data_IF_078124737231
#
_entry.id   IF_078124737231
#
_cell.length_a   1.000
_cell.length_b   1.000
_cell.length_c   1.000
_cell.angle_alpha   90.00
_cell.angle_beta   90.00
_cell.angle_gamma   90.00
#
_symmetry.space_group_name_H-M   'P 1'
#
loop_
_entity.id
_entity.type
_entity.pdbx_description
1 polymer ?
#
# COMPACT_ATOMS: atom_id res chain seq x y z
N UNK A 1 8.35 -14.31 -9.93
CA UNK A 1 9.79 -13.42 -8.84
C UNK A 1 9.53 -12.58 -9.05
N UNK A 2 9.95 -11.75 -7.33
CA UNK A 2 9.70 -10.58 -6.90
C UNK A 2 11.15 -9.72 -7.60
N UNK A 3 11.22 -9.03 -8.39
CA UNK A 3 13.01 -9.03 -8.97
C UNK A 3 12.88 -7.68 -7.51
N UNK A 4 13.91 -8.29 -6.73
CA UNK A 4 14.23 -7.15 -6.03
C UNK A 4 15.32 -6.23 -6.49
N UNK A 5 15.69 -4.76 -6.67
CA UNK A 5 16.25 -4.17 -7.20
C UNK A 5 18.02 -3.43 -6.18
N UNK A 6 18.60 -4.96 -6.47
CA UNK A 6 20.06 -4.94 -5.24
C UNK A 6 20.56 -3.67 -5.15
N UNK A 7 20.80 -2.88 -6.50
CA UNK A 7 21.68 -1.39 -6.38
C UNK A 7 20.81 -0.57 -5.58
N UNK A 8 19.47 -0.86 -5.03
CA UNK A 8 19.10 -0.09 -4.26
C UNK A 8 19.39 -0.35 -2.52
N UNK A 9 18.79 -1.71 -2.65
CA UNK A 9 19.26 -2.33 -1.37
C UNK A 9 20.83 -1.84 -0.74
N UNK A 10 21.58 -1.65 -1.64
CA UNK A 10 23.29 -1.76 -1.55
C UNK A 10 23.27 -0.20 -0.95
N UNK A 11 22.81 0.64 -2.07
CA UNK A 11 22.59 1.97 -1.37
C UNK A 11 21.85 2.39 -0.45
N UNK A 12 21.10 1.78 -0.26
CA UNK A 12 20.26 2.20 1.50
C UNK A 12 21.27 1.30 2.77
N UNK A 13 21.70 0.39 2.11
CA UNK A 13 22.73 -0.47 3.13
C UNK A 13 24.02 0.64 3.52
N UNK A 14 24.45 1.16 2.26
CA UNK A 14 25.63 2.43 2.26
C UNK A 14 25.24 3.44 3.41
N UNK A 15 23.95 4.41 3.02
CA UNK A 15 23.51 5.17 3.64
C UNK A 15 23.03 4.99 5.47
N UNK A 16 22.58 4.05 5.61
CA UNK A 16 22.11 3.65 7.08
C UNK A 16 23.51 3.07 7.58
N UNK A 17 24.61 2.17 7.28
CA UNK A 17 26.19 2.56 7.57
C UNK A 17 26.69 3.96 7.73
N UNK A 18 26.51 4.49 7.11
CA UNK A 18 27.17 5.96 7.13
C UNK A 18 26.45 6.85 8.40
N UNK A 19 25.54 6.52 8.30
CA UNK A 19 24.59 7.31 9.41
C UNK A 19 24.96 6.66 10.72
N UNK A 20 25.27 5.27 10.50
CA UNK A 20 26.03 4.57 12.42
C UNK A 20 26.87 5.64 12.69
N UNK A 21 27.92 5.39 11.86
CA UNK A 21 29.48 5.69 11.65
C UNK A 21 30.07 7.08 12.13
N UNK A 22 29.01 7.98 11.60
CA UNK A 22 29.14 9.14 11.41
C UNK A 22 29.56 9.92 12.64
N UNK A 23 29.06 9.51 13.94
CA UNK A 23 29.11 10.12 15.21
C UNK A 23 30.19 9.69 15.96
N UNK A 24 30.53 8.09 15.57
CA UNK A 24 32.07 7.80 16.21
C UNK A 24 32.97 8.47 15.34
N UNK A 25 33.26 8.58 14.02
CA UNK A 25 34.38 9.45 13.43
C UNK A 25 34.49 10.85 13.87
N UNK A 26 33.76 11.64 14.32
CA UNK A 26 33.43 13.03 15.05
C UNK A 26 34.52 12.76 16.53
N UNK A 27 34.04 11.59 17.15
CA UNK A 27 34.41 11.30 18.69
C UNK A 27 35.65 10.87 19.08
N UNK A 28 36.14 10.46 18.11
CA UNK A 28 37.31 9.29 17.87
C UNK A 28 36.65 8.00 18.64
N UNK A 29 35.64 7.99 18.99
CA UNK A 29 35.21 6.44 19.68
C UNK A 29 35.58 5.28 18.88
N UNK A 30 35.63 3.84 19.56
CA UNK A 30 35.56 2.71 18.81
C UNK A 30 33.83 2.77 18.23
N UNK A 31 34.28 2.28 17.20
CA UNK A 31 32.66 1.81 16.39
C UNK A 31 31.84 0.43 17.50
N UNK A 32 30.53 0.36 17.90
CA UNK A 32 30.24 -0.85 18.32
C UNK A 32 30.46 -1.98 17.09
N UNK A 33 30.49 -3.07 17.81
CA UNK A 33 30.39 -4.23 16.13
C UNK A 33 28.93 -4.70 15.85
N UNK A 34 27.85 -4.09 16.42
CA UNK A 34 26.55 -3.52 15.89
C UNK A 34 26.34 -2.68 14.97
N UNK A 35 27.18 -1.81 14.73
CA UNK A 35 26.65 -0.97 13.29
C UNK A 35 28.06 -1.04 12.32
N UNK A 36 27.88 -2.48 12.59
CA UNK A 36 28.60 -3.24 10.87
C UNK A 36 28.11 -3.32 9.88
N UNK A 37 28.85 -3.20 8.46
CA UNK A 37 27.90 -2.97 7.21
C UNK A 37 26.84 -4.55 6.94
N UNK A 38 27.80 -5.55 7.68
CA UNK A 38 26.44 -6.57 7.23
C UNK A 38 25.56 -6.47 8.02
N UNK A 39 25.07 -5.89 8.99
CA UNK A 39 24.08 -5.36 9.54
C UNK A 39 23.12 -4.44 9.21
N UNK A 40 23.93 -3.59 8.40
CA UNK A 40 23.03 -2.29 7.75
C UNK A 40 22.24 -3.24 6.43
N UNK A 41 23.45 -4.22 5.58
CA UNK A 41 22.64 -4.78 4.86
C UNK A 41 21.16 -5.54 5.00
N UNK A 42 21.54 -6.49 6.46
CA UNK A 42 20.68 -6.89 6.86
C UNK A 42 19.21 -6.34 7.12
N UNK A 43 19.39 -4.71 7.41
CA UNK A 43 18.60 -4.27 7.42
C UNK A 43 17.85 -3.51 6.42
N UNK A 44 18.64 -3.36 5.53
CA UNK A 44 18.25 -2.72 4.26
C UNK A 44 17.16 -3.71 3.50
N UNK A 45 17.91 -4.97 3.66
CA UNK A 45 16.76 -6.35 3.01
C UNK A 45 15.63 -6.29 3.65
N UNK A 46 15.61 -6.37 5.08
CA UNK A 46 13.86 -6.73 5.79
C UNK A 46 13.54 -5.36 5.39
N UNK A 47 13.96 -4.46 5.16
CA UNK A 47 12.90 -2.52 4.49
C UNK A 47 12.32 -3.72 3.13
N UNK A 48 13.49 -3.89 2.38
CA UNK A 48 12.95 -4.33 1.36
C UNK A 48 11.92 -5.53 1.06
N UNK A 49 12.01 -6.11 1.84
CA UNK A 49 11.22 -7.09 1.79
C UNK A 49 9.68 -6.51 2.31
N UNK A 50 10.00 -5.93 3.63
CA UNK A 50 8.66 -5.76 3.63
C UNK A 50 7.92 -4.23 3.06
N UNK A 51 8.32 -3.95 2.71
CA UNK A 51 8.05 -3.00 0.99
C UNK A 51 7.21 -3.42 0.17
N UNK A 52 8.10 -4.37 0.12
CA UNK A 52 7.34 -5.74 -1.50
C UNK A 52 5.85 -6.38 -0.81
N UNK A 53 6.06 -6.33 0.65
CA UNK A 53 4.92 -6.85 0.82
C UNK A 53 3.91 -5.72 1.32
N UNK A 54 4.01 -5.25 1.59
CA UNK A 54 2.77 -4.11 1.42
C UNK A 54 2.59 -3.42 0.51
N UNK A 55 3.31 -3.75 -0.86
CA UNK A 55 2.90 -3.57 -1.85
C UNK A 55 1.75 -4.59 -2.62
N UNK A 56 2.43 -5.78 -2.40
CA UNK A 56 1.97 -6.66 -2.53
C UNK A 56 0.47 -6.78 -1.88
N UNK A 57 0.21 -6.58 -0.65
CA UNK A 57 -0.96 -6.11 -0.18
C UNK A 57 -1.87 -5.13 -0.50
N UNK A 58 -1.41 -4.08 -1.62
CA UNK A 58 -2.13 -3.12 -2.04
C UNK A 58 -1.64 -2.16 -1.02
N UNK A 59 -0.91 -1.50 -0.48
CA UNK A 59 -0.53 -0.78 0.84
C UNK A 59 0.68 0.27 -0.19
N UNK A 60 -0.39 1.46 -0.16
CA UNK A 60 0.44 2.89 -0.18
C UNK A 60 0.37 4.01 0.40
N UNK A 61 1.86 4.28 0.67
CA UNK A 61 2.04 5.44 1.42
C UNK A 61 1.81 6.60 0.89
N UNK A 62 1.01 7.96 1.47
CA UNK A 62 0.72 8.56 0.18
C UNK A 62 0.66 10.40 1.40
N UNK A 63 0.87 11.31 0.93
CA UNK A 63 0.74 12.32 1.67
C UNK A 63 -0.93 12.69 2.55
N UNK A 64 -1.08 12.80 3.50
CA UNK A 64 -2.42 13.50 4.03
C UNK A 64 -3.11 13.82 3.41
N UNK A 65 -2.86 15.51 2.87
CA UNK A 65 -3.26 15.83 2.17
C UNK A 65 -4.61 15.24 0.68
N UNK A 66 -3.31 14.55 -0.15
CA UNK A 66 -3.77 13.72 -0.93
C UNK A 66 -4.86 12.67 -0.92
N UNK A 67 -5.11 12.18 0.48
CA UNK A 67 -5.44 11.15 0.97
C UNK A 67 -6.92 11.74 1.30
N UNK A 68 -7.01 12.79 1.97
CA UNK A 68 -8.19 13.06 2.62
C UNK A 68 -8.79 13.81 0.51
N UNK A 69 -8.12 14.81 -0.45
CA UNK A 69 -8.74 14.63 -1.75
C UNK A 69 -9.39 13.49 -2.87
N UNK A 70 -8.54 12.08 -2.27
CA UNK A 70 -8.46 11.24 -3.21
C UNK A 70 -9.06 10.33 -2.81
N UNK A 71 -8.85 9.96 -1.84
CA UNK A 71 -8.94 8.45 -1.05
C UNK A 71 -9.50 8.29 -0.08
N UNK A 72 -10.10 9.69 0.17
CA UNK A 72 -10.94 9.53 1.76
C UNK A 72 -12.07 8.46 2.07
N UNK A 73 -12.25 7.73 1.09
CA UNK A 73 -13.25 6.51 1.41
C UNK A 73 -12.26 5.41 1.77
N UNK A 74 -11.05 5.36 1.69
CA UNK A 74 -10.39 3.59 1.06
C UNK A 74 -9.98 3.86 3.21
N UNK A 75 -9.91 2.32 3.60
CA UNK A 75 -9.26 1.78 4.49
C UNK A 75 -7.89 2.49 4.84
N UNK A 76 -7.61 2.97 5.97
CA UNK A 76 -6.19 3.52 6.46
C UNK A 76 -5.77 2.54 7.37
N UNK A 77 -4.28 2.25 7.11
CA UNK A 77 -3.77 1.30 7.85
C UNK A 77 -3.36 1.93 9.43
N UNK A 78 -3.96 1.49 10.72
CA UNK A 78 -4.29 1.98 11.75
C UNK A 78 -2.59 1.91 12.39
N UNK A 79 -2.31 3.47 12.90
CA UNK A 79 -1.46 3.59 13.63
C UNK A 79 -0.12 4.35 12.56
N UNK A 80 -0.49 4.15 10.91
CA UNK A 80 0.34 4.18 10.04
C UNK A 80 1.07 6.42 9.53
N UNK A 81 0.15 7.06 10.62
CA UNK A 81 -0.03 7.99 10.47
C UNK A 81 1.74 9.04 10.97
N UNK A 82 1.97 9.20 9.98
CA UNK A 82 3.34 10.00 10.71
C UNK A 82 3.42 11.40 10.32
N UNK A 83 3.18 11.93 11.87
CA UNK A 83 3.10 13.66 11.79
C UNK A 83 4.47 14.46 11.62
N UNK A 84 5.71 13.80 11.06
CA UNK A 84 6.68 14.63 10.66
C UNK A 84 6.78 14.55 9.14
N UNK A 85 6.25 13.53 8.62
CA UNK A 85 6.23 13.80 7.06
C UNK A 85 4.80 14.10 6.96
N UNK A 86 3.87 14.05 7.29
CA UNK A 86 3.03 14.18 7.21
C UNK A 86 1.86 13.10 5.98
N UNK A 87 2.62 11.91 6.43
CA UNK A 87 2.02 11.09 5.35
C UNK A 87 1.23 9.49 5.79
N UNK A 88 0.40 8.90 5.29
CA UNK A 88 -0.62 7.87 5.62
C UNK A 88 -0.15 6.45 4.45
N UNK A 89 -0.55 5.62 5.33
CA UNK A 89 -0.63 4.59 4.86
C UNK A 89 -1.87 4.03 4.09
N UNK A 90 -2.16 3.35 2.68
CA UNK A 90 -3.85 3.34 2.45
C UNK A 90 -3.66 2.40 1.78
N UNK A 91 -4.83 1.58 2.28
CA UNK A 91 -5.42 0.39 1.32
C UNK A 91 -5.86 0.46 0.05
N UNK A 92 -5.23 0.13 -0.95
CA UNK A 92 -5.48 0.83 -2.34
C UNK A 92 -6.12 -0.51 -3.06
N UNK A 93 -6.24 -1.48 -2.99
CA UNK A 93 -6.63 -3.13 -3.16
C UNK A 93 -8.65 -2.73 -2.68
N UNK A 94 -9.11 -2.22 -1.61
CA UNK A 94 -10.24 -2.25 -1.54
C UNK A 94 -11.13 -1.27 -2.35
N UNK A 95 -10.09 -0.33 -2.56
CA UNK A 95 -10.67 0.81 -3.27
C UNK A 95 -11.42 0.52 -4.97
N UNK A 96 -10.66 -0.39 -5.27
CA UNK A 96 -10.74 -1.35 -6.69
C UNK A 96 -11.97 -2.16 -6.89
N UNK A 97 -11.97 -2.84 -5.72
CA UNK A 97 -13.04 -3.56 -5.61
C UNK A 97 -14.54 -3.22 -6.09
N UNK A 98 -14.33 -1.73 -4.48
CA UNK A 98 -15.35 -0.94 -4.06
C UNK A 98 -15.73 -0.28 -5.66
N UNK A 99 -14.83 0.50 -6.07
CA UNK A 99 -15.24 1.06 -7.23
C UNK A 99 -15.29 0.08 -8.75
N UNK A 100 -15.40 -1.13 -8.53
CA UNK A 100 -15.75 -1.70 -9.75
C UNK A 100 -16.98 -2.45 -9.75
N UNK A 101 -17.41 -3.08 -7.89
CA UNK A 101 -18.78 -3.01 -7.40
C UNK A 101 -19.35 -1.71 -7.82
N UNK A 102 -18.90 0.15 -7.71
CA UNK A 102 -20.03 0.78 -7.89
C UNK A 102 -20.00 0.62 -9.14
N UNK A 103 -19.21 0.66 -10.31
CA UNK A 103 -19.29 0.51 -11.91
C UNK A 103 -20.02 -0.67 -12.33
N UNK A 104 -20.27 -1.75 -11.86
CA UNK A 104 -21.19 -2.58 -12.55
C UNK A 104 -22.82 -1.85 -11.97
N UNK A 105 -23.46 -1.42 -12.95
CA UNK A 105 -24.86 -1.11 -12.67
C UNK A 105 -25.32 -2.26 -11.78
N UNK A 106 -26.00 -1.98 -10.95
CA UNK A 106 -26.48 -3.34 -9.93
C UNK A 106 -27.37 -4.18 -11.15
N UNK A 107 -27.73 -5.08 -10.77
CA UNK A 107 -28.36 -5.49 -12.16
C UNK A 107 -29.82 -5.59 -11.28
N UNK A 108 -30.02 -4.80 -9.69
CA UNK A 108 -31.33 -4.33 -9.28
C UNK A 108 -31.31 -3.07 -10.01
N UNK A 109 -30.82 -2.57 -10.43
CA UNK A 109 -31.00 -0.81 -10.99
C UNK A 109 -31.54 -1.33 -12.75
N UNK A 110 -31.53 -2.46 -13.27
CA UNK A 110 -32.63 -3.33 -14.32
C UNK A 110 -33.77 -4.23 -13.75
N UNK A 111 -34.57 -3.58 -12.77
CA UNK A 111 -35.74 -3.73 -11.96
C UNK A 111 -36.58 -3.67 -12.36
N UNK A 112 -36.87 -3.58 -13.17
CA UNK A 112 -37.78 -3.25 -13.98
C UNK A 112 -38.39 -3.85 -15.51
N UNK A 113 -38.10 -4.70 -16.66
CA UNK A 113 -38.18 -4.98 -17.55
C UNK A 113 -37.70 -6.41 -17.07
N UNK A 114 -38.77 -7.26 -17.59
CA UNK A 114 -38.66 -8.80 -17.79
C UNK A 114 -37.55 -9.00 -18.96
N UNK A 115 -36.16 -9.57 -18.94
CA UNK A 115 -35.83 -10.10 -20.07
C UNK A 115 -36.03 -10.56 -20.89
N UNK A 116 -37.42 -11.76 -21.27
CA UNK A 116 -38.23 -12.28 -21.58
C UNK A 116 -39.50 -11.50 -22.47
N UNK A 117 -40.27 -10.88 -21.42
CA UNK A 117 -41.09 -9.98 -22.05
C UNK A 117 -41.03 -8.47 -22.05
N UNK A 118 -40.07 -7.95 -21.96
CA UNK A 118 -39.89 -6.63 -21.38
C UNK A 118 -40.68 -5.96 -20.97
N UNK A 119 -41.29 -6.50 -19.75
CA UNK A 119 -42.87 -5.74 -19.46
C UNK A 119 -42.01 -5.49 -17.62
N UNK A 120 -42.99 -5.40 -16.74
CA UNK A 120 -42.61 -5.46 -15.55
C UNK A 120 -44.09 -6.59 -14.81
N UNK A 121 -42.82 -7.82 -14.94
CA UNK A 121 -43.90 -9.31 -14.78
C UNK A 121 -43.37 -9.92 -13.52
N UNK A 122 -42.81 -9.11 -12.59
CA UNK A 122 -42.45 -9.59 -11.12
C UNK A 122 -42.27 -10.76 -11.09
N UNK A 123 -41.65 -11.59 -12.10
CA UNK A 123 -41.12 -13.41 -12.25
C UNK A 123 -42.40 -14.37 -12.77
N UNK A 124 -43.18 -13.95 -12.63
CA UNK A 124 -44.98 -14.44 -13.88
C UNK A 124 -44.44 -14.43 -15.34
N UNK A 125 -43.16 -14.64 -15.89
CA UNK A 125 -43.00 -14.89 -17.17
C UNK A 125 -43.95 -16.20 -17.89
N UNK A 126 -44.41 -16.89 -17.18
CA UNK A 126 -45.05 -18.12 -17.74
C UNK A 126 -46.49 -17.99 -18.14
N UNK A 127 -47.10 -16.72 -17.62
CA UNK A 127 -48.02 -16.38 -18.24
C UNK A 127 -48.47 -15.76 -19.81
N UNK A 128 -48.10 -16.85 -20.66
CA UNK A 128 -48.49 -16.84 -22.12
C UNK A 128 -47.85 -15.51 -22.75
#
# INVERSE_FOLDING_TARGET
>A
MKNFNLHEIMSNAWALYRKWVAPYKFSGSHVPACYSFANALKQAWAAAKTAAKKAAAGIVRMHYSQYKNEYSNCQTVDGSYDKATKTIEVMTKVVRSFIRSARRPSVTAIRGLCPRCHTYCYGDCTAR
#
